data_IF_377331784817
#
_entry.id   IF_377331784817
#
_cell.length_a   1.000
_cell.length_b   1.000
_cell.length_c   1.000
_cell.angle_alpha   90.00
_cell.angle_beta   90.00
_cell.angle_gamma   90.00
#
_symmetry.space_group_name_H-M   'P 1'
#
loop_
_entity.id
_entity.type
_entity.pdbx_description
1 polymer ?
#
# COMPACT_ATOMS: atom_id res chain seq x y z
N UNK A 1 7.67 23.50 -4.95
CA UNK A 1 7.35 23.80 -6.61
C UNK A 1 8.86 24.22 -7.24
N UNK A 2 9.62 23.15 -7.47
CA UNK A 2 10.48 23.74 -8.36
C UNK A 2 10.37 22.88 -9.89
N UNK A 3 10.44 24.61 -10.30
CA UNK A 3 10.43 23.70 -11.85
C UNK A 3 11.56 24.39 -12.93
N UNK A 4 12.46 23.61 -13.30
CA UNK A 4 13.23 23.46 -14.04
C UNK A 4 13.13 23.87 -15.15
N UNK A 5 13.47 24.90 -16.05
CA UNK A 5 13.59 25.41 -17.47
C UNK A 5 12.26 25.88 -18.17
N UNK A 6 11.95 26.77 -16.97
CA UNK A 6 10.82 27.24 -18.23
C UNK A 6 10.99 28.92 -18.56
N UNK A 7 10.87 29.50 -20.04
CA UNK A 7 11.43 30.61 -20.53
C UNK A 7 9.79 31.58 -19.31
N UNK A 8 10.08 32.28 -18.75
CA UNK A 8 9.28 33.06 -18.17
C UNK A 8 8.57 33.76 -19.43
N UNK A 9 6.89 33.74 -19.27
CA UNK A 9 6.40 34.36 -20.34
C UNK A 9 5.54 35.74 -19.39
N UNK A 10 6.23 35.72 -18.11
CA UNK A 10 5.35 36.79 -17.04
C UNK A 10 6.11 37.82 -17.49
N UNK A 11 5.33 38.95 -17.40
CA UNK A 11 5.92 40.51 -17.26
C UNK A 11 6.63 40.74 -16.24
N UNK A 12 6.63 39.96 -15.17
CA UNK A 12 7.09 40.33 -13.61
C UNK A 12 8.16 39.16 -13.82
N UNK A 13 9.28 39.33 -13.36
CA UNK A 13 10.40 38.48 -12.47
C UNK A 13 10.08 37.87 -11.08
N UNK A 14 10.07 36.75 -10.12
CA UNK A 14 10.17 36.69 -8.44
C UNK A 14 10.26 37.31 -7.75
N UNK A 15 11.61 38.92 -8.34
CA UNK A 15 11.66 39.45 -7.21
C UNK A 15 10.92 40.63 -7.98
N UNK A 16 9.68 40.63 -8.60
CA UNK A 16 9.04 41.88 -8.75
C UNK A 16 9.49 42.63 -10.46
N UNK A 17 10.66 42.13 -10.22
CA UNK A 17 11.52 43.52 -11.41
C UNK A 17 10.50 43.23 -13.03
N UNK A 18 10.80 44.05 -13.60
CA UNK A 18 10.07 43.96 -14.96
C UNK A 18 11.20 42.84 -15.90
N UNK A 19 10.23 41.91 -16.60
CA UNK A 19 10.74 40.87 -17.37
C UNK A 19 11.58 41.20 -18.49
N UNK A 20 13.05 41.23 -18.74
CA UNK A 20 13.54 42.08 -20.18
C UNK A 20 12.90 41.09 -21.42
N UNK A 21 12.86 39.95 -21.07
CA UNK A 21 12.15 38.95 -22.78
C UNK A 21 10.61 38.78 -22.45
N UNK A 22 9.91 39.49 -21.35
CA UNK A 22 8.57 39.81 -21.78
C UNK A 22 7.90 40.10 -23.33
N UNK A 23 6.94 39.28 -23.97
CA UNK A 23 6.76 39.28 -24.92
C UNK A 23 4.91 39.32 -24.86
N UNK A 24 4.00 40.77 -25.23
CA UNK A 24 2.42 40.31 -24.82
C UNK A 24 2.03 40.03 -26.13
N UNK A 25 0.85 38.52 -25.58
CA UNK A 25 0.48 37.41 -25.97
C UNK A 25 -0.73 36.84 -25.00
N UNK A 26 -1.34 35.97 -25.99
CA UNK A 26 -2.14 35.31 -25.00
C UNK A 26 -1.45 34.96 -24.20
N UNK A 27 -2.02 34.66 -22.76
CA UNK A 27 -1.63 33.72 -21.71
C UNK A 27 -1.42 32.85 -21.60
N UNK A 28 0.03 31.99 -21.60
CA UNK A 28 0.16 30.52 -22.08
C UNK A 28 0.81 30.14 -20.50
N UNK A 29 0.52 29.05 -19.68
CA UNK A 29 1.45 28.35 -18.39
C UNK A 29 1.48 27.28 -19.16
N UNK A 30 2.52 26.62 -19.86
CA UNK A 30 3.41 24.86 -20.13
C UNK A 30 3.08 24.56 -18.98
N UNK A 31 2.41 23.45 -18.31
CA UNK A 31 2.68 22.92 -16.80
C UNK A 31 3.36 21.72 -17.27
N UNK A 32 4.77 20.92 -16.21
CA UNK A 32 4.85 20.14 -16.74
C UNK A 32 4.40 18.88 -15.62
N UNK A 33 4.83 19.39 -14.49
CA UNK A 33 3.62 18.54 -13.64
C UNK A 33 2.80 19.52 -12.27
N UNK A 34 1.72 19.48 -12.08
CA UNK A 34 0.87 19.55 -10.46
C UNK A 34 1.36 18.43 -9.51
N UNK A 35 1.85 18.90 -8.62
CA UNK A 35 2.56 17.50 -7.75
C UNK A 35 1.67 18.31 -5.78
N UNK A 36 0.89 17.47 -5.45
CA UNK A 36 0.54 17.99 -3.82
C UNK A 36 1.94 17.64 -2.88
N UNK A 37 2.22 18.79 -2.25
CA UNK A 37 3.13 19.05 -1.20
C UNK A 37 3.39 17.53 -0.40
N UNK A 38 3.89 16.83 -0.48
CA UNK A 38 4.02 15.99 0.63
C UNK A 38 5.40 16.13 1.42
N UNK A 39 4.94 15.73 2.58
CA UNK A 39 5.88 16.17 4.06
C UNK A 39 6.81 15.36 3.66
N UNK A 40 8.09 15.25 3.90
CA UNK A 40 9.21 14.07 4.02
C UNK A 40 9.42 13.76 5.65
N UNK A 41 9.34 12.57 6.06
CA UNK A 41 9.43 11.32 5.48
C UNK A 41 7.94 11.07 4.26
N UNK A 42 7.82 10.71 3.20
CA UNK A 42 6.72 10.08 2.76
C UNK A 42 6.20 8.88 3.91
N UNK A 43 4.67 9.16 3.76
CA UNK A 43 4.02 7.54 4.38
C UNK A 43 3.07 7.55 3.32
N UNK A 44 2.75 6.16 3.62
CA UNK A 44 1.10 5.70 2.68
C UNK A 44 0.14 7.14 3.03
N UNK A 45 -1.10 7.45 1.62
CA UNK A 45 -2.18 8.02 1.81
C UNK A 45 -3.06 7.12 1.76
N UNK A 46 -3.12 6.11 1.00
CA UNK A 46 -4.19 4.98 0.98
C UNK A 46 -3.61 3.50 1.29
N UNK A 47 -3.85 2.83 1.90
CA UNK A 47 -3.82 1.56 2.89
C UNK A 47 -5.22 1.33 2.99
N UNK A 48 -4.96 -0.04 2.31
CA UNK A 48 -6.45 -1.20 1.93
C UNK A 48 -5.83 -2.61 2.40
N UNK A 49 -6.92 -2.86 3.10
CA UNK A 49 -6.61 -4.03 3.76
C UNK A 49 -7.73 -4.91 3.07
N UNK A 50 -7.02 -6.38 2.20
CA UNK A 50 -8.08 -7.04 1.14
C UNK A 50 -7.53 -8.53 2.10
N UNK A 51 -8.62 -9.04 2.71
CA UNK A 51 -9.14 -10.63 3.00
C UNK A 51 -9.01 -11.29 1.61
N UNK A 52 -8.31 -12.54 1.71
CA UNK A 52 -8.09 -13.15 0.54
C UNK A 52 -8.33 -14.70 1.59
N UNK A 53 -9.61 -15.08 1.09
CA UNK A 53 -9.94 -16.41 1.57
C UNK A 53 -9.74 -17.57 0.91
N UNK A 54 -9.04 -18.48 2.29
CA UNK A 54 -8.71 -19.92 1.40
C UNK A 54 -9.95 -20.37 0.22
N UNK A 55 -10.69 -20.44 0.23
CA UNK A 55 -12.28 -21.07 -0.53
C UNK A 55 -12.33 -20.35 -1.70
N UNK A 56 -11.60 -19.19 -2.25
CA UNK A 56 -11.56 -18.59 -3.37
C UNK A 56 -10.62 -18.75 -4.25
N UNK A 57 -9.44 -19.51 -3.66
CA UNK A 57 -8.37 -20.14 -4.17
C UNK A 57 -8.71 -21.60 -4.86
N UNK A 58 -9.91 -22.12 -4.47
CA UNK A 58 -10.62 -23.51 -5.00
C UNK A 58 -11.66 -23.67 -5.68
N UNK A 59 -11.68 -22.10 -6.12
CA UNK A 59 -13.11 -22.16 -6.59
C UNK A 59 -13.35 -21.81 -8.36
N UNK A 60 -13.16 -21.93 -9.27
CA UNK A 60 -13.40 -20.97 -10.57
C UNK A 60 -14.42 -20.33 -11.08
N UNK A 61 -15.40 -20.48 -10.11
CA UNK A 61 -16.41 -19.02 -9.98
C UNK A 61 -16.58 -18.35 -9.24
N UNK A 62 -15.42 -18.51 -8.34
CA UNK A 62 -15.21 -17.08 -7.17
C UNK A 62 -14.11 -16.33 -8.26
N UNK A 63 -13.35 -17.15 -9.11
CA UNK A 63 -12.07 -16.16 -9.80
C UNK A 63 -12.36 -14.67 -10.48
N UNK A 64 -13.67 -14.23 -10.66
CA UNK A 64 -14.01 -12.86 -10.63
C UNK A 64 -13.93 -11.95 -9.80
N UNK A 65 -14.06 -12.32 -8.51
CA UNK A 65 -13.78 -11.46 -7.58
C UNK A 65 -11.93 -11.34 -7.41
N UNK A 66 -11.24 -12.68 -7.57
CA UNK A 66 -9.89 -12.50 -7.42
C UNK A 66 -9.32 -11.50 -8.38
N UNK A 67 -9.82 -11.46 -9.88
CA UNK A 67 -9.62 -10.81 -10.93
C UNK A 67 -9.96 -9.02 -10.68
N UNK A 68 -11.44 -8.47 -10.22
CA UNK A 68 -11.69 -7.62 -9.95
C UNK A 68 -10.87 -7.08 -8.51
N UNK A 69 -10.23 -7.92 -6.94
CA UNK A 69 -9.05 -7.19 -6.37
C UNK A 69 -7.81 -6.76 -7.20
N UNK A 70 -7.33 -7.81 -8.05
CA UNK A 70 -5.88 -7.65 -8.62
C UNK A 70 -5.93 -6.29 -9.35
N UNK A 71 -6.90 -5.76 -10.03
CA UNK A 71 -7.34 -4.96 -10.81
C UNK A 71 -7.38 -3.64 -9.89
N UNK A 72 -7.89 -3.31 -8.45
CA UNK A 72 -8.51 -2.08 -7.60
C UNK A 72 -7.14 -2.15 -7.44
N UNK A 73 -5.81 -3.31 -7.05
CA UNK A 73 -4.95 -3.28 -6.44
C UNK A 73 -3.54 -2.34 -7.88
N UNK A 74 -4.01 -2.38 -8.24
CA UNK A 74 -2.89 -2.16 -10.17
C UNK A 74 -3.68 -0.71 -9.90
N UNK A 75 -4.86 -0.61 -9.73
CA UNK A 75 -5.04 0.88 -10.30
C UNK A 75 -4.22 1.75 -9.13
N UNK A 76 -4.51 1.03 -8.10
CA UNK A 76 -3.97 1.78 -6.65
C UNK A 76 -2.26 1.71 -6.80
N UNK A 77 -1.31 1.37 -7.32
CA UNK A 77 -0.39 1.00 -7.64
C UNK A 77 0.31 1.88 -8.76
N UNK A 78 -0.78 1.96 -9.82
CA UNK A 78 -0.45 3.16 -11.20
C UNK A 78 -0.53 4.54 -10.73
N UNK A 79 -1.95 4.95 -9.84
CA UNK A 79 -2.32 6.09 -9.17
C UNK A 79 -1.06 6.92 -9.32
N UNK A 80 -0.18 6.64 -8.59
CA UNK A 80 0.78 7.30 -8.20
C UNK A 80 0.72 8.04 -6.93
N UNK A 81 0.33 7.71 -6.31
CA UNK A 81 -0.11 8.36 -4.67
C UNK A 81 0.59 7.01 -4.02
N UNK A 82 0.85 7.35 -3.07
CA UNK A 82 1.92 6.69 -1.97
C UNK A 82 0.89 5.79 -0.89
N UNK A 83 1.16 4.65 -1.35
CA UNK A 83 0.01 2.99 -0.82
C UNK A 83 0.90 2.51 -0.06
N UNK A 84 0.00 1.57 0.30
CA UNK A 84 0.29 -0.04 1.16
C UNK A 84 -1.13 -0.32 0.75
N UNK A 85 -0.91 -2.07 0.58
CA UNK A 85 -1.54 -2.61 0.27
C UNK A 85 -1.34 -3.77 1.17
N UNK A 86 -2.34 -4.29 2.06
CA UNK A 86 -2.04 -5.46 3.17
C UNK A 86 -3.35 -6.33 2.74
N UNK A 87 -2.53 -7.81 2.42
CA UNK A 87 -2.99 -8.89 1.96
C UNK A 87 -3.17 -10.01 3.27
N UNK A 88 -4.27 -9.55 4.05
CA UNK A 88 -4.59 -10.30 5.17
C UNK A 88 -4.93 -11.83 4.65
N UNK A 89 -4.53 -12.90 5.31
CA UNK A 89 -4.81 -14.19 5.48
C UNK A 89 -6.62 -13.96 5.95
N UNK A 90 -6.80 -15.78 6.45
CA UNK A 90 -8.37 -15.26 6.55
C UNK A 90 -9.01 -15.15 7.87
N UNK A 91 -9.87 -14.09 7.91
CA UNK A 91 -10.00 -13.00 9.12
C UNK A 91 -10.69 -13.92 10.35
N UNK A 92 -10.83 -13.57 11.10
CA UNK A 92 -11.35 -14.10 12.66
C UNK A 92 -11.53 -12.82 13.44
N UNK A 93 -12.48 -13.03 14.20
CA UNK A 93 -12.59 -12.47 15.84
C UNK A 93 -12.20 -12.36 16.69
N UNK A 94 -10.85 -13.00 16.89
CA UNK A 94 -10.17 -13.56 17.44
C UNK A 94 -9.77 -12.00 18.08
N UNK A 95 -8.83 -12.03 19.34
CA UNK A 95 -8.35 -10.95 20.04
C UNK A 95 -6.57 -10.41 19.10
N UNK A 96 -6.33 -9.45 19.07
CA UNK A 96 -5.32 -8.84 18.21
C UNK A 96 -3.66 -9.45 19.87
N UNK A 97 -3.18 -9.51 19.22
CA UNK A 97 -1.79 -9.63 19.93
C UNK A 97 -0.77 -11.15 20.15
N UNK A 98 -1.25 -11.79 18.89
CA UNK A 98 -0.71 -12.88 18.43
C UNK A 98 0.22 -12.59 17.74
N UNK A 99 1.75 -13.28 17.74
CA UNK A 99 2.84 -12.77 16.88
C UNK A 99 2.57 -13.27 15.13
N UNK A 100 3.05 -12.13 14.64
CA UNK A 100 2.80 -11.96 13.19
C UNK A 100 4.10 -12.53 12.32
N UNK A 101 3.44 -13.15 10.49
CA UNK A 101 4.10 -13.50 9.87
C UNK A 101 3.73 -12.38 8.72
N UNK A 102 4.92 -11.53 8.30
CA UNK A 102 4.64 -10.48 6.77
C UNK A 102 5.57 -11.46 6.05
N UNK A 103 4.65 -11.68 4.61
CA UNK A 103 5.61 -12.62 3.37
C UNK A 103 4.71 -11.55 1.90
N UNK A 104 5.47 -11.99 1.05
CA UNK A 104 5.17 -11.25 -0.41
C UNK A 104 4.77 -12.15 -1.14
N UNK A 105 4.72 -12.29 -2.28
CA UNK A 105 4.34 -13.18 -3.44
C UNK A 105 3.16 -14.02 -3.52
N UNK A 106 2.00 -14.00 -2.60
CA UNK A 106 1.17 -15.18 -2.51
C UNK A 106 1.41 -16.25 -1.89
N UNK A 107 2.56 -16.42 -1.14
CA UNK A 107 3.34 -17.15 -0.48
C UNK A 107 2.76 -18.09 0.96
N UNK A 108 2.13 -17.33 1.77
CA UNK A 108 1.73 -17.70 3.27
C UNK A 108 0.08 -18.07 2.73
N UNK A 109 -0.44 -18.96 3.88
CA UNK A 109 -1.76 -19.32 4.27
C UNK A 109 -2.10 -19.27 5.89
N UNK A 110 -3.01 -18.64 6.27
CA UNK A 110 -3.26 -19.09 7.60
C UNK A 110 -4.59 -18.24 7.93
N UNK A 111 -4.43 -17.29 9.46
CA UNK A 111 -5.62 -16.85 9.91
C UNK A 111 -5.26 -15.09 10.74
N UNK A 112 -5.58 -14.61 10.71
CA UNK A 112 -5.15 -13.45 11.29
C UNK A 112 -6.72 -12.47 12.03
N UNK A 113 -6.62 -12.41 12.89
CA UNK A 113 -7.64 -10.88 13.98
C UNK A 113 -7.83 -9.78 13.11
N UNK A 114 -9.24 -9.51 13.19
CA UNK A 114 -9.86 -8.22 12.10
C UNK A 114 -9.25 -6.89 12.98
N UNK A 115 -9.18 -6.86 13.98
CA UNK A 115 -8.38 -5.82 15.55
C UNK A 115 -6.76 -5.94 14.67
N UNK A 116 -6.15 -7.08 14.91
CA UNK A 116 -4.26 -7.23 14.45
C UNK A 116 -4.25 -6.35 13.17
N UNK A 117 -5.27 -6.91 11.93
CA UNK A 117 -5.40 -5.97 10.75
C UNK A 117 -5.26 -4.45 10.84
N UNK A 118 -6.57 -3.89 11.63
CA UNK A 118 -6.72 -2.56 11.72
C UNK A 118 -5.41 -2.30 12.73
N UNK A 119 -4.59 -2.37 13.03
CA UNK A 119 -3.28 -1.95 13.96
C UNK A 119 -2.61 -1.69 12.65
N UNK A 120 -2.23 -2.82 12.30
CA UNK A 120 -1.28 -2.57 11.11
C UNK A 120 -1.67 -2.21 10.00
N UNK A 121 -3.10 -1.53 9.50
CA UNK A 121 -3.15 -0.47 9.00
C UNK A 121 -3.26 0.64 9.16
N UNK A 122 -3.36 0.83 10.81
CA UNK A 122 -2.73 2.99 10.89
C UNK A 122 -1.44 2.27 11.38
N UNK A 123 -0.53 1.82 11.32
CA UNK A 123 0.34 1.53 12.01
C UNK A 123 1.82 1.71 10.25
N UNK A 124 1.35 1.42 9.59
CA UNK A 124 1.02 1.65 8.33
C UNK A 124 1.02 3.15 7.05
N UNK A 125 0.18 3.85 7.84
CA UNK A 125 -0.48 5.00 7.69
C UNK A 125 1.26 6.18 8.37
N UNK A 126 1.54 5.74 9.34
CA UNK A 126 2.66 6.64 10.14
C UNK A 126 3.53 6.15 9.89
N UNK A 127 3.95 4.75 9.13
CA UNK A 127 5.18 4.34 8.21
C UNK A 127 6.31 4.86 7.17
N UNK A 128 6.78 5.35 7.19
CA UNK A 128 7.32 5.62 5.82
C UNK A 128 8.28 4.33 4.93
N UNK A 129 8.53 3.01 5.79
CA UNK A 129 8.65 1.98 5.41
C UNK A 129 7.89 1.25 4.73
N UNK A 130 6.27 1.55 5.11
CA UNK A 130 5.14 0.86 3.99
C UNK A 130 4.53 1.07 3.19
N UNK A 131 5.40 2.41 2.79
CA UNK A 131 4.72 3.50 1.56
C UNK A 131 5.49 2.39 0.40
N UNK A 132 4.72 2.30 -0.75
CA UNK A 132 4.84 1.21 -1.96
C UNK A 132 4.85 0.01 -1.85
N UNK A 133 4.56 -0.86 -0.37
CA UNK A 133 4.29 -2.21 -0.37
C UNK A 133 3.13 -2.62 -0.69
N UNK A 134 3.59 -3.71 -0.89
CA UNK A 134 2.16 -4.67 -1.16
C UNK A 134 2.91 -5.89 -0.36
N UNK A 135 1.83 -6.39 1.03
CA UNK A 135 2.07 -7.68 1.44
C UNK A 135 1.48 -8.38 1.74
N UNK A 136 1.56 -9.46 2.35
CA UNK A 136 0.65 -10.43 2.81
C UNK A 136 1.01 -10.69 4.44
N UNK A 137 0.04 -10.85 5.22
CA UNK A 137 0.11 -10.77 6.42
C UNK A 137 -0.93 -12.26 7.40
N UNK A 138 -0.26 -12.74 8.08
CA UNK A 138 -0.77 -13.79 9.64
C UNK A 138 -0.28 -13.87 10.68
N UNK A 139 -1.06 -14.75 11.96
CA UNK A 139 -0.36 -14.84 12.83
C UNK A 139 0.12 -16.25 12.41
N UNK A 140 1.04 -15.89 13.53
CA UNK A 140 1.86 -17.74 13.91
C UNK A 140 0.98 -19.19 14.17
N UNK A 141 -0.10 -18.35 14.70
CA UNK A 141 -1.23 -19.68 15.72
C UNK A 141 -2.02 -20.38 14.18
N UNK A 142 -1.89 -21.77 14.22
CA UNK A 142 -2.95 -22.54 13.58
C UNK A 142 -4.21 -22.61 13.43
N UNK A 143 -4.67 -22.34 12.32
CA UNK A 143 -6.21 -21.87 11.97
C UNK A 143 -6.71 -23.08 12.91
N UNK A 144 -6.66 -24.01 13.11
CA UNK A 144 -7.35 -24.97 13.90
C UNK A 144 -7.08 -24.47 15.76
N UNK A 145 -6.43 -23.81 15.64
CA UNK A 145 -5.86 -23.18 17.81
C UNK A 145 -7.00 -22.02 17.67
N UNK A 146 -7.72 -21.69 18.80
CA UNK A 146 -7.97 -20.53 19.37
C UNK A 146 -7.27 -19.47 19.80
N UNK A 147 -6.74 -18.25 19.21
CA UNK A 147 -5.78 -17.48 20.08
C UNK A 147 -6.80 -16.27 20.90
N UNK A 148 -6.16 -16.79 22.33
CA UNK A 148 -6.80 -15.88 23.52
C UNK A 148 -5.55 -15.13 24.18
N UNK A 149 -6.07 -14.12 24.95
CA UNK A 149 -5.08 -12.95 25.57
C UNK A 149 -5.50 -13.83 27.12
N UNK A 150 -4.07 -13.86 27.99
CA UNK A 150 -4.32 -13.41 29.17
C UNK A 150 -4.32 -11.64 30.13
N UNK A 151 -5.74 -11.90 30.47
CA UNK A 151 -5.68 -10.49 31.28
C UNK A 151 -4.60 -10.31 32.33
N UNK A 152 -3.89 -11.21 32.82
CA UNK A 152 -3.25 -10.69 33.98
C UNK A 152 -1.31 -10.18 33.01
N UNK A 153 -1.25 -11.06 31.76
CA UNK A 153 -0.16 -10.62 30.98
C UNK A 153 -0.52 -10.88 30.02
N UNK A 154 -0.95 -9.41 29.10
CA UNK A 154 -1.41 -9.00 27.89
C UNK A 154 -0.11 -8.97 26.91
N UNK A 155 -0.26 -9.04 26.22
CA UNK A 155 0.61 -9.05 25.00
C UNK A 155 1.07 -7.65 24.85
N UNK A 156 2.13 -7.42 24.85
CA UNK A 156 2.67 -6.12 24.47
C UNK A 156 2.23 -5.19 23.23
N UNK A 157 2.37 -3.62 22.95
CA UNK A 157 2.29 -3.55 21.83
C UNK A 157 3.06 -3.66 20.76
N UNK A 158 3.02 -3.52 20.13
CA UNK A 158 3.74 -3.76 18.53
C UNK A 158 4.47 -2.72 17.82
N UNK A 159 5.68 -2.97 17.60
CA UNK A 159 6.15 -1.96 16.27
C UNK A 159 6.42 -2.39 15.18
N UNK A 160 5.47 -2.07 13.96
CA UNK A 160 5.19 -2.53 13.25
C UNK A 160 6.29 -2.25 12.06
N UNK A 161 6.84 -1.64 12.43
CA UNK A 161 7.92 -1.11 11.71
C UNK A 161 9.44 -2.23 11.12
N UNK A 162 9.37 -2.81 12.33
CA UNK A 162 10.20 -3.93 12.29
C UNK A 162 9.86 -4.73 11.29
N UNK A 163 8.81 -5.09 11.29
CA UNK A 163 8.38 -5.71 9.85
C UNK A 163 8.30 -5.31 8.58
N UNK A 164 7.67 -4.06 8.51
CA UNK A 164 7.85 -2.86 7.66
C UNK A 164 9.40 -3.12 6.71
N UNK A 165 10.31 -3.11 7.41
CA UNK A 165 11.52 -3.12 6.61
C UNK A 165 12.25 -4.01 6.44
N UNK A 166 11.47 -5.12 6.72
CA UNK A 166 11.81 -7.07 6.10
C UNK A 166 11.62 -6.55 4.74
N UNK A 167 10.80 -5.95 4.51
CA UNK A 167 9.67 -6.47 3.24
C UNK A 167 10.66 -5.78 1.73
N UNK A 168 10.20 -6.13 0.59
CA UNK A 168 10.83 -5.63 -0.73
C UNK A 168 10.44 -5.33 -1.65
N UNK A 169 11.15 -3.78 -1.78
CA UNK A 169 10.57 -3.59 -3.19
C UNK A 169 10.39 -3.74 -4.18
N UNK A 170 8.78 -3.56 -4.70
CA UNK A 170 8.21 -4.13 -6.34
C UNK A 170 8.07 -5.88 -5.95
N UNK A 171 7.73 -6.43 -5.09
CA UNK A 171 6.94 -7.32 -5.31
C UNK A 171 5.44 -7.57 -4.70
N UNK A 172 4.87 -8.10 -5.45
CA UNK A 172 3.39 -8.66 -5.39
C UNK A 172 2.56 -9.04 -5.33
N UNK A 173 1.06 -9.57 -5.59
CA UNK A 173 0.64 -10.88 -5.14
C UNK A 173 0.29 -11.28 -6.54
N UNK A 174 0.84 -11.36 -7.98
CA UNK A 174 0.46 -11.48 -9.15
C UNK A 174 1.37 -12.81 -9.72
N UNK A 175 2.38 -13.24 -9.23
CA UNK A 175 3.14 -14.57 -9.28
C UNK A 175 1.89 -15.54 -9.76
N UNK A 176 0.76 -15.78 -8.66
CA UNK A 176 0.45 -16.70 -8.53
C UNK A 176 -0.48 -16.67 -10.47
N UNK A 177 -1.15 -15.85 -10.29
CA UNK A 177 -1.45 -15.34 -11.67
C UNK A 177 -0.99 -15.33 -12.73
N UNK A 178 -0.06 -15.14 -12.81
CA UNK A 178 1.03 -15.05 -14.30
C UNK A 178 1.53 -16.72 -14.49
N UNK A 179 1.36 -17.53 -13.75
CA UNK A 179 1.62 -18.86 -13.74
C UNK A 179 0.88 -20.12 -14.50
N UNK A 180 0.08 -19.54 -15.32
CA UNK A 180 -1.21 -19.64 -15.96
C UNK A 180 -0.89 -19.27 -17.94
N UNK A 181 -0.14 -19.83 -18.22
CA UNK A 181 0.58 -19.78 -19.77
C UNK A 181 -0.79 -20.50 -20.27
N UNK A 182 -1.42 -19.63 -21.34
CA UNK A 182 -2.62 -19.49 -21.90
C UNK A 182 -2.04 -20.60 -23.29
N UNK A 183 -2.80 -22.10 -23.23
CA UNK A 183 -2.06 -23.02 -24.27
C UNK A 183 -2.28 -22.34 -25.67
N UNK A 184 -1.69 -21.70 -26.44
CA UNK A 184 -1.35 -21.52 -27.57
C UNK A 184 -2.07 -22.55 -28.55
#
# INVERSE_FOLDING_TARGET
MFIDGIQNYSKFEFDGKLNPTFVEGAFKLPLSSIRAYLKEPITPRLVRGVNNPPAVRLNKKLDFILTFKLKEEDLIRESGLPYTIVGPCALTEEPAGANLIFDQGDNITGKISREEVAHICVGALESPYASGETFEVKSVVPFSEPFTVDPQNPPPEKDYNVYFKTLKDGITGKEILEQDPVPV
#
